data_IF_750820645758
#
_entry.id   IF_750820645758
#
_cell.length_a   1.000
_cell.length_b   1.000
_cell.length_c   1.000
_cell.angle_alpha   90.00
_cell.angle_beta   90.00
_cell.angle_gamma   90.00
#
_symmetry.space_group_name_H-M   'P 1'
#
loop_
_entity.id
_entity.type
_entity.pdbx_description
1 polymer ?
#
# COMPACT_ATOMS: atom_id res chain seq x y z
N UNK A 1 14.84 3.54 -4.72
CA UNK A 1 15.09 4.58 -4.90
C UNK A 1 13.90 5.53 -4.10
N UNK A 2 14.17 6.27 -3.47
CA UNK A 2 13.19 6.81 -2.39
C UNK A 2 12.49 8.30 -3.67
N UNK A 3 11.14 7.88 -3.76
CA UNK A 3 10.27 8.98 -4.34
C UNK A 3 10.35 10.15 -3.61
N UNK A 4 10.41 11.25 -4.64
CA UNK A 4 10.69 12.59 -4.71
C UNK A 4 9.72 13.14 -3.49
N UNK A 5 8.43 12.85 -3.55
CA UNK A 5 7.07 13.33 -2.50
C UNK A 5 8.15 12.85 -1.11
N UNK A 6 7.88 11.28 -1.13
CA UNK A 6 7.93 10.94 -0.12
C UNK A 6 9.12 10.89 0.96
N UNK A 7 10.23 11.37 -0.06
CA UNK A 7 11.22 12.40 1.40
C UNK A 7 10.90 13.59 1.41
N UNK A 8 10.23 14.55 0.88
CA UNK A 8 9.77 15.70 1.55
C UNK A 8 8.65 15.70 2.60
N UNK A 9 7.96 15.01 2.19
CA UNK A 9 6.36 14.35 3.36
C UNK A 9 7.33 14.07 4.71
N UNK A 10 8.37 13.11 4.32
CA UNK A 10 8.86 12.66 5.43
C UNK A 10 9.61 13.16 6.71
N UNK A 11 10.53 14.16 5.67
CA UNK A 11 11.49 15.70 6.35
C UNK A 11 10.88 16.43 7.12
N UNK A 12 9.95 17.03 6.73
CA UNK A 12 9.24 18.20 6.68
C UNK A 12 7.77 17.59 7.78
N UNK A 13 7.61 16.37 7.46
CA UNK A 13 6.20 16.08 8.22
C UNK A 13 4.85 16.82 7.55
N UNK A 14 5.04 17.41 5.89
CA UNK A 14 4.66 18.57 5.74
C UNK A 14 3.85 17.78 3.92
N UNK A 15 2.53 17.08 4.20
CA UNK A 15 1.92 16.29 3.21
C UNK A 15 1.28 17.00 2.33
N UNK A 16 0.95 18.80 2.47
CA UNK A 16 0.55 19.61 1.79
C UNK A 16 2.02 20.77 0.49
N UNK A 17 3.05 20.59 1.09
CA UNK A 17 3.78 20.39 0.69
C UNK A 17 4.38 19.02 -0.18
N UNK A 18 4.50 18.10 -0.06
CA UNK A 18 4.74 16.59 -0.70
C UNK A 18 3.95 16.66 -1.56
N UNK A 19 2.49 17.09 -1.85
CA UNK A 19 1.29 17.44 -2.60
C UNK A 19 2.14 18.00 -3.59
N UNK A 20 2.38 19.18 -3.47
CA UNK A 20 3.10 20.32 -4.26
C UNK A 20 4.16 19.92 -5.16
N UNK A 21 5.36 18.83 -4.12
CA UNK A 21 6.43 18.41 -5.63
C UNK A 21 5.91 17.37 -6.56
N UNK A 22 5.05 16.57 -5.76
CA UNK A 22 4.42 15.35 -6.89
C UNK A 22 3.48 16.28 -8.08
N UNK A 23 2.67 17.58 -7.82
CA UNK A 23 2.14 17.74 -9.00
C UNK A 23 3.23 18.52 -10.16
N UNK A 24 4.15 19.26 -9.24
CA UNK A 24 5.30 19.68 -10.29
C UNK A 24 5.80 18.67 -10.99
N UNK A 25 5.92 17.01 -10.18
CA UNK A 25 6.61 15.97 -10.90
C UNK A 25 5.95 15.24 -12.15
N UNK A 26 4.18 15.58 -11.86
CA UNK A 26 3.25 14.96 -12.66
C UNK A 26 3.51 16.06 -13.98
N UNK A 27 3.43 17.51 -13.64
CA UNK A 27 3.58 18.34 -15.05
C UNK A 27 4.80 18.56 -15.59
N UNK A 28 5.69 18.00 -15.21
CA UNK A 28 7.31 17.95 -15.56
C UNK A 28 7.05 16.63 -16.51
N UNK A 29 6.63 15.30 -16.17
CA UNK A 29 6.13 14.12 -17.07
C UNK A 29 5.78 13.97 -17.89
N UNK A 30 4.29 14.61 -17.54
CA UNK A 30 3.24 15.27 -18.62
C UNK A 30 4.27 15.84 -20.15
N UNK A 31 5.01 17.38 -19.32
CA UNK A 31 5.53 17.91 -20.85
C UNK A 31 6.22 16.93 -21.36
N UNK A 32 6.84 16.02 -20.40
CA UNK A 32 7.67 15.05 -21.67
C UNK A 32 7.27 14.13 -22.67
N UNK A 33 6.12 13.42 -22.09
CA UNK A 33 5.39 12.95 -22.50
C UNK A 33 4.45 13.00 -24.16
N UNK A 34 4.29 14.57 -23.87
CA UNK A 34 3.61 15.57 -25.11
C UNK A 34 4.39 15.55 -26.03
N UNK A 35 5.82 15.32 -26.16
CA UNK A 35 7.03 15.77 -26.59
C UNK A 35 7.15 14.20 -27.08
N UNK A 36 7.55 13.31 -26.56
CA UNK A 36 7.72 11.88 -27.27
C UNK A 36 6.46 10.88 -27.33
N UNK A 37 5.72 11.18 -27.17
CA UNK A 37 4.32 10.08 -26.84
C UNK A 37 5.07 8.63 -26.58
N UNK A 38 6.41 8.82 -25.55
CA UNK A 38 7.01 7.38 -25.05
C UNK A 38 6.30 7.04 -23.70
N UNK A 39 5.72 6.81 -23.21
CA UNK A 39 5.24 5.67 -21.52
C UNK A 39 6.53 5.54 -21.22
N UNK A 40 7.19 6.01 -20.05
CA UNK A 40 8.33 5.30 -19.40
C UNK A 40 7.81 5.02 -18.22
N UNK A 41 8.76 4.52 -17.41
CA UNK A 41 9.24 4.11 -15.69
C UNK A 41 8.62 5.13 -14.90
N UNK A 42 9.43 6.43 -15.37
CA UNK A 42 9.34 7.72 -14.64
C UNK A 42 7.55 8.42 -14.77
N UNK A 43 7.02 7.95 -15.96
CA UNK A 43 6.03 8.38 -16.46
C UNK A 43 4.71 7.95 -15.77
N UNK A 44 5.41 6.61 -15.30
CA UNK A 44 3.63 5.78 -14.94
C UNK A 44 4.41 5.96 -13.19
N UNK A 45 5.60 6.17 -12.34
CA UNK A 45 5.68 6.98 -11.24
C UNK A 45 5.14 7.76 -10.45
N UNK A 46 5.07 8.95 -11.86
CA UNK A 46 4.74 10.11 -11.52
C UNK A 46 3.14 10.19 -11.32
N UNK A 47 2.18 9.01 -11.66
CA UNK A 47 0.49 9.03 -11.40
C UNK A 47 0.36 8.26 -10.01
N UNK A 48 1.20 7.63 -9.79
CA UNK A 48 1.39 6.70 -8.44
C UNK A 48 1.60 7.74 -7.46
N UNK A 49 2.86 8.69 -7.91
CA UNK A 49 2.92 9.25 -6.15
C UNK A 49 2.09 10.65 -6.26
N UNK A 50 1.45 11.24 -7.12
CA UNK A 50 0.72 12.32 -7.14
C UNK A 50 -0.68 11.51 -6.57
N UNK A 51 -0.92 10.28 -7.08
CA UNK A 51 -2.24 9.59 -6.02
C UNK A 51 -1.54 9.62 -4.54
N UNK A 52 -0.80 8.69 -4.41
CA UNK A 52 -0.52 8.39 -3.05
C UNK A 52 -0.35 9.94 -2.34
N UNK A 53 0.19 10.89 -2.73
CA UNK A 53 -0.17 12.35 -2.66
C UNK A 53 -1.30 12.92 -1.88
N UNK A 54 -2.40 12.72 -2.99
CA UNK A 54 -3.75 12.92 -2.43
C UNK A 54 -4.29 11.85 -1.14
N UNK A 55 -3.76 10.70 -1.79
CA UNK A 55 -4.04 9.84 -0.10
C UNK A 55 -3.69 10.56 1.08
N UNK A 56 -2.65 10.98 0.87
CA UNK A 56 -1.96 11.51 2.59
C UNK A 56 -2.20 12.50 3.14
N UNK A 57 -2.84 13.26 1.89
CA UNK A 57 -3.26 14.77 2.54
C UNK A 57 -5.12 14.25 2.62
N UNK A 58 -5.34 13.29 2.78
CA UNK A 58 -6.78 12.68 3.30
C UNK A 58 -7.78 12.18 2.07
N UNK A 59 -7.26 12.85 0.75
CA UNK A 59 -8.36 12.80 -0.37
C UNK A 59 -8.58 11.08 -0.77
N UNK A 60 -9.56 10.80 -1.21
CA UNK A 60 -10.25 9.68 -1.61
C UNK A 60 -11.12 9.46 -2.44
N UNK A 61 -11.12 10.67 -3.03
CA UNK A 61 -12.01 10.47 -4.76
C UNK A 61 -11.54 9.50 -5.61
N UNK A 62 -12.59 9.47 -6.74
CA UNK A 62 -12.35 8.47 -7.58
C UNK A 62 -10.91 9.18 -8.87
N UNK A 63 -11.02 10.63 -8.62
CA UNK A 63 -9.65 10.84 -9.27
C UNK A 63 -8.43 10.32 -9.10
N UNK A 64 -8.44 10.82 -7.50
CA UNK A 64 -7.37 9.48 -7.06
C UNK A 64 -6.90 8.04 -6.80
N UNK A 65 -7.75 7.58 -7.90
CA UNK A 65 -8.05 6.19 -7.81
C UNK A 65 -7.71 5.76 -9.72
N UNK A 66 -8.29 6.99 -10.59
CA UNK A 66 -8.09 6.76 -11.36
C UNK A 66 -6.52 7.27 -11.78
N UNK A 67 -5.76 8.20 -11.02
CA UNK A 67 -4.51 8.31 -11.17
C UNK A 67 -3.44 6.84 -10.48
N UNK A 68 -3.80 6.57 -9.80
CA UNK A 68 -2.97 5.02 -9.39
C UNK A 68 -3.18 3.76 -10.79
N UNK A 69 -4.95 4.01 -11.34
CA UNK A 69 -5.17 2.99 -12.12
C UNK A 69 -4.53 3.40 -13.21
N UNK A 70 -3.92 4.34 -13.97
CA UNK A 70 -3.19 4.71 -15.01
C UNK A 70 -2.22 4.19 -14.90
N UNK A 71 -1.26 4.63 -13.52
CA UNK A 71 -0.32 3.96 -13.19
C UNK A 71 0.37 2.48 -13.22
N UNK A 72 -0.98 2.01 -12.94
CA UNK A 72 -0.69 0.24 -13.21
C UNK A 72 -1.33 0.40 -14.87
N UNK A 73 -1.82 0.64 -15.41
CA UNK A 73 -2.08 0.49 -16.83
C UNK A 73 -0.90 1.11 -17.43
N UNK A 74 -0.17 1.80 -17.48
CA UNK A 74 1.40 2.12 -18.13
C UNK A 74 2.30 1.20 -17.90
N UNK A 75 2.36 0.89 -16.64
CA UNK A 75 3.49 -0.51 -16.15
C UNK A 75 3.17 -1.41 -16.96
N UNK A 76 1.95 -2.30 -17.15
CA UNK A 76 1.82 -3.34 -17.97
C UNK A 76 2.08 -3.14 -19.22
N UNK A 77 2.22 -2.09 -20.06
CA UNK A 77 2.29 -1.71 -20.80
C UNK A 77 4.25 -1.16 -21.66
N UNK A 78 5.05 -1.38 -20.21
CA UNK A 78 6.35 -1.59 -19.87
C UNK A 78 6.52 -2.72 -20.03
N UNK A 79 8.50 -2.63 -21.09
CA UNK A 79 8.98 -3.77 -21.38
C UNK A 79 9.37 -4.62 -19.81
N UNK A 80 9.26 -5.65 -19.62
CA UNK A 80 10.07 -6.00 -17.90
C UNK A 80 9.52 -5.82 -17.13
N UNK A 81 7.60 -5.76 -17.48
CA UNK A 81 6.57 -5.67 -16.65
C UNK A 81 6.41 -7.24 -15.45
N UNK A 82 6.99 -6.96 -14.14
CA UNK A 82 6.08 -8.01 -13.10
C UNK A 82 5.41 -7.42 -12.35
N UNK A 83 4.22 -7.96 -11.95
CA UNK A 83 3.53 -8.09 -10.96
C UNK A 83 3.88 -7.05 -9.35
N UNK A 84 4.70 -7.53 -9.32
CA UNK A 84 5.84 -7.10 -8.22
C UNK A 84 5.95 -5.43 -7.92
N UNK A 85 6.00 -4.98 -9.50
CA UNK A 85 6.10 -3.31 -9.80
C UNK A 85 5.10 -2.25 -9.50
N UNK A 86 3.72 -3.14 -8.93
CA UNK A 86 2.00 -2.94 -8.97
C UNK A 86 2.46 -2.51 -7.40
N UNK A 87 3.38 -2.59 -6.69
CA UNK A 87 3.02 -2.04 -5.18
C UNK A 87 3.09 -0.81 -4.92
N UNK A 88 3.07 0.08 -5.30
CA UNK A 88 3.14 1.26 -4.65
C UNK A 88 1.28 1.67 -5.03
N UNK A 89 1.35 0.80 -6.70
CA UNK A 89 -0.24 1.29 -6.81
C UNK A 89 -1.23 0.53 -6.17
N UNK A 90 -0.96 -0.45 -5.83
CA UNK A 90 -2.15 -1.45 -4.87
C UNK A 90 -1.71 -0.75 -3.92
N UNK A 91 -0.91 -0.01 -2.66
CA UNK A 91 -1.06 0.09 -1.35
C UNK A 91 -1.97 1.68 -1.89
N UNK A 92 -1.44 2.82 -2.50
CA UNK A 92 -2.12 3.70 -2.83
C UNK A 92 -3.90 2.73 -2.83
N UNK A 93 -4.44 2.40 -3.66
CA UNK A 93 -6.00 2.02 -3.90
C UNK A 93 -6.34 1.82 -2.40
N UNK A 94 -5.65 0.30 -1.63
CA UNK A 94 -5.69 0.08 -0.49
C UNK A 94 -5.98 1.17 0.43
N UNK A 95 -4.85 2.11 0.46
CA UNK A 95 -5.25 3.46 1.76
C UNK A 95 -6.52 4.36 1.12
N UNK A 96 -6.85 4.60 -0.34
CA UNK A 96 -7.93 5.17 -0.38
C UNK A 96 -9.78 4.45 -0.17
N UNK A 97 -9.28 3.02 -0.18
CA UNK A 97 -10.36 2.24 0.25
C UNK A 97 -10.71 2.24 1.99
N UNK A 98 -9.10 2.40 2.74
CA UNK A 98 -8.87 2.64 3.84
C UNK A 98 -10.30 4.06 4.56
N UNK A 99 -9.66 4.97 3.72
CA UNK A 99 -10.62 6.51 3.83
C UNK A 99 -11.64 6.32 3.59
N UNK A 100 -12.15 5.11 2.62
CA UNK A 100 -13.35 5.44 2.67
C UNK A 100 -14.23 4.43 3.65
N UNK A 101 -13.74 3.72 4.76
CA UNK A 101 -14.11 2.71 5.42
C UNK A 101 -14.25 1.07 4.70
N UNK A 102 -14.02 0.87 3.30
CA UNK A 102 -14.13 0.26 2.70
C UNK A 102 -12.80 -0.78 3.28
N UNK A 103 -13.13 -1.21 4.41
CA UNK A 103 -11.98 -2.17 4.88
C UNK A 103 -11.53 -3.11 4.24
N UNK A 104 -12.72 -3.82 3.58
CA UNK A 104 -12.85 -5.57 3.19
C UNK A 104 -11.90 -5.54 1.95
N UNK A 105 -12.10 -4.48 1.26
CA UNK A 105 -11.59 -4.22 0.18
C UNK A 105 -10.04 -3.83 0.00
N UNK A 106 -9.52 -2.59 0.68
CA UNK A 106 -8.24 -2.12 1.27
C UNK A 106 -7.46 -4.07 1.68
N UNK A 107 -8.26 -4.78 2.54
CA UNK A 107 -7.56 -6.33 2.69
C UNK A 107 -7.14 -6.92 1.97
N UNK A 108 -7.95 -7.42 0.83
CA UNK A 108 -8.15 -7.79 -0.66
C UNK A 108 -6.72 -7.12 -1.17
N UNK A 109 -6.81 -6.08 -1.26
CA UNK A 109 -5.65 -5.66 -1.97
C UNK A 109 -4.37 -5.91 -1.60
N UNK A 110 -4.20 -5.81 -0.21
CA UNK A 110 -2.75 -6.05 0.10
C UNK A 110 -2.17 -7.27 0.47
N UNK A 111 -3.35 -8.08 0.51
CA UNK A 111 -3.05 -9.58 0.56
C UNK A 111 -2.80 -9.82 -0.91
N UNK A 112 -3.11 -9.41 -1.79
CA UNK A 112 -2.68 -10.05 -3.43
C UNK A 112 -1.47 -9.49 -3.30
N UNK A 113 -1.14 -8.06 -3.14
CA UNK A 113 0.38 -7.48 -3.26
C UNK A 113 1.09 -8.15 -2.42
N UNK A 114 0.86 -9.14 -1.51
CA UNK A 114 1.94 -9.42 -0.29
C UNK A 114 2.10 -10.77 -0.74
N UNK A 115 1.06 -11.68 -1.10
CA UNK A 115 1.18 -13.05 -2.27
C UNK A 115 2.32 -12.91 -3.52
N UNK A 116 1.65 -11.95 -4.39
CA UNK A 116 2.90 -11.71 -5.50
C UNK A 116 4.29 -11.45 -5.00
N UNK A 117 4.34 -10.91 -3.74
CA UNK A 117 5.76 -10.73 -3.52
C UNK A 117 6.37 -12.36 -2.91
N UNK A 118 5.62 -12.64 -2.21
CA UNK A 118 6.18 -14.20 -1.52
C UNK A 118 6.25 -15.09 -2.65
N UNK A 119 4.93 -15.32 -3.84
CA UNK A 119 5.15 -15.99 -4.70
C UNK A 119 6.87 -16.19 -5.57
N UNK A 120 7.33 -14.40 -5.66
CA UNK A 120 8.53 -14.39 -6.48
C UNK A 120 9.70 -14.00 -5.91
N UNK A 121 9.81 -13.67 -4.19
CA UNK A 121 10.85 -13.91 -3.42
C UNK A 121 10.98 -14.21 -2.28
N UNK A 122 9.88 -15.35 -2.05
CA UNK A 122 9.45 -16.06 -0.72
C UNK A 122 9.04 -15.64 0.41
N UNK A 123 8.75 -15.95 1.45
CA UNK A 123 7.93 -15.67 2.68
C UNK A 123 9.04 -14.55 3.83
N UNK A 124 10.14 -15.11 3.32
CA UNK A 124 11.79 -14.94 4.29
C UNK A 124 11.71 -13.34 3.14
N UNK A 125 11.39 -13.24 2.84
CA UNK A 125 11.71 -11.53 1.32
C UNK A 125 12.59 -10.63 2.33
N UNK A 126 13.94 -10.77 2.60
CA UNK A 126 14.34 -9.58 3.13
C UNK A 126 14.92 -8.80 2.18
N UNK A 127 14.45 -8.46 1.18
CA UNK A 127 14.60 -7.38 -0.04
C UNK A 127 14.07 -6.25 -0.51
N UNK A 128 14.51 -5.45 0.68
CA UNK A 128 13.85 -3.99 1.14
C UNK A 128 12.54 -4.16 1.70
N UNK A 129 12.45 -3.21 2.65
CA UNK A 129 11.01 -3.01 3.21
C UNK A 129 9.31 -3.46 3.13
N UNK A 130 9.27 -3.65 1.42
CA UNK A 130 8.57 -3.69 0.98
C UNK A 130 7.47 -4.66 1.61
N UNK A 131 7.72 -5.88 1.67
CA UNK A 131 7.07 -6.84 2.52
C UNK A 131 6.63 -6.74 3.75
N UNK A 132 7.56 -6.32 4.37
CA UNK A 132 7.14 -6.07 5.58
C UNK A 132 6.01 -4.31 5.97
N UNK A 133 6.14 -3.65 5.29
CA UNK A 133 4.93 -2.43 4.56
C UNK A 133 3.75 -3.05 4.62
N UNK A 134 3.78 -4.12 3.48
CA UNK A 134 2.77 -4.60 3.32
C UNK A 134 1.82 -5.38 4.86
N UNK A 135 2.91 -6.20 5.40
CA UNK A 135 1.81 -6.56 7.16
C UNK A 135 2.02 -5.69 7.39
N UNK A 136 2.67 -4.47 7.68
CA UNK A 136 2.63 -3.47 8.78
C UNK A 136 1.11 -2.99 7.61
N UNK A 137 0.60 -2.59 6.62
CA UNK A 137 -0.46 -2.00 6.69
C UNK A 137 -1.94 -3.48 6.82
N UNK A 138 -1.49 -4.61 6.49
CA UNK A 138 -2.72 -5.42 6.78
C UNK A 138 -2.94 -5.58 7.96
N UNK A 139 -1.99 -5.47 9.19
CA UNK A 139 -2.37 -5.52 10.69
C UNK A 139 -3.11 -4.03 11.02
N UNK A 140 -2.71 -2.98 10.15
CA UNK A 140 -3.58 -1.54 10.19
C UNK A 140 -5.35 -1.96 10.04
N UNK A 141 -4.97 -2.30 8.66
CA UNK A 141 -6.80 -2.75 7.99
C UNK A 141 -7.44 -3.60 9.39
N UNK A 142 -6.65 -4.82 9.67
CA UNK A 142 -7.23 -6.09 10.40
C UNK A 142 -7.40 -5.27 11.91
N UNK A 143 -6.65 -4.58 12.52
CA UNK A 143 -7.11 -3.91 13.96
C UNK A 143 -8.64 -3.02 13.63
N UNK A 144 -8.67 -1.87 12.51
CA UNK A 144 -9.33 -1.16 12.17
C UNK A 144 -10.76 -1.77 12.04
N UNK A 145 -10.68 -2.99 11.48
CA UNK A 145 -12.08 -4.12 11.40
C UNK A 145 -12.47 -4.93 12.48
N UNK A 146 -11.34 -4.94 13.36
CA UNK A 146 -12.02 -5.30 14.88
C UNK A 146 -12.52 -4.21 15.78
N UNK A 147 -12.07 -2.90 15.36
CA UNK A 147 -11.98 -2.61 16.46
C UNK A 147 -12.46 -0.79 16.27
N UNK A 148 -12.90 -0.96 14.83
CA UNK A 148 -13.06 0.92 14.00
C UNK A 148 -14.40 1.14 14.32
N UNK A 149 -15.28 0.36 14.74
CA UNK A 149 -16.71 0.23 15.03
C UNK A 149 -17.48 0.72 16.51
N UNK A 150 -16.65 1.01 17.30
CA UNK A 150 -16.82 1.35 18.82
C UNK A 150 -15.72 1.76 19.57
N UNK A 151 -15.99 3.10 20.43
CA UNK A 151 -15.46 3.77 21.37
C UNK A 151 -14.99 2.52 22.15
N UNK A 152 -13.53 1.93 21.80
CA UNK A 152 -13.54 0.81 22.44
C UNK A 152 -12.20 1.56 24.12
N UNK A 153 -13.07 1.67 24.84
CA UNK A 153 -12.84 1.42 26.60
C UNK A 153 -11.34 0.53 26.41
N UNK A 154 -10.15 0.81 26.18
CA UNK A 154 -8.85 0.26 26.09
C UNK A 154 -8.97 -1.01 27.05
N UNK A 155 -9.92 -1.71 27.65
CA UNK A 155 -10.12 -2.80 28.53
C UNK A 155 -10.40 -4.01 27.89
N UNK A 156 -10.79 -4.39 26.90
CA UNK A 156 -11.23 -5.46 26.03
C UNK A 156 -10.32 -5.71 24.84
N UNK A 157 -9.52 -5.11 24.05
CA UNK A 157 -8.87 -5.41 23.06
C UNK A 157 -7.67 -6.02 23.12
N UNK A 158 -7.09 -6.42 24.25
CA UNK A 158 -6.06 -7.18 24.61
C UNK A 158 -6.44 -8.66 24.83
N UNK A 159 -7.66 -9.07 24.66
CA UNK A 159 -8.27 -10.77 24.98
C UNK A 159 -8.41 -11.49 23.97
N UNK A 160 -8.40 -10.65 22.31
CA UNK A 160 -8.73 -11.28 21.59
C UNK A 160 -7.36 -11.78 20.65
N UNK A 161 -6.65 -11.03 20.39
CA UNK A 161 -5.40 -11.46 19.67
C UNK A 161 -4.43 -12.09 20.60
N UNK A 162 -4.32 -12.01 21.60
CA UNK A 162 -4.09 -12.95 22.36
C UNK A 162 -4.26 -14.49 22.43
N UNK A 163 -5.52 -14.51 21.95
CA UNK A 163 -6.87 -15.96 22.39
C UNK A 163 -6.33 -16.27 20.92
N UNK A 164 -6.00 -15.46 19.57
CA UNK A 164 -5.94 -16.58 18.35
C UNK A 164 -4.32 -16.86 18.15
N UNK A 165 -3.57 -16.19 18.87
CA UNK A 165 -2.41 -17.04 19.14
C UNK A 165 -1.87 -17.87 20.25
N UNK A 166 -2.71 -17.82 21.38
CA UNK A 166 -2.23 -18.59 22.39
C UNK A 166 -3.19 -20.12 21.72
N UNK A 167 -4.40 -19.96 20.79
CA UNK A 167 -4.68 -21.09 19.98
C UNK A 167 -4.02 -21.73 19.18
N UNK A 168 -3.10 -20.98 18.80
CA UNK A 168 -2.38 -21.61 17.21
C UNK A 168 -1.34 -22.12 18.19
N UNK A 169 -0.58 -21.72 19.30
CA UNK A 169 0.34 -22.40 20.10
C UNK A 169 0.07 -23.96 20.51
N UNK A 170 -0.96 -24.06 21.07
CA UNK A 170 -1.69 -24.73 21.82
C UNK A 170 -1.98 -26.44 20.87
N UNK A 171 -1.98 -25.83 19.27
CA UNK A 171 -2.37 -26.75 18.42
C UNK A 171 -1.81 -27.68 17.86
N UNK A 172 -0.03 -26.93 18.06
CA UNK A 172 0.81 -27.38 17.67
C UNK A 172 1.94 -28.35 18.33
N UNK A 173 1.56 -27.80 19.66
CA UNK A 173 1.93 -28.46 21.20
C UNK A 173 1.00 -30.09 21.29
N UNK A 174 -0.29 -29.36 21.08
CA UNK A 174 -1.35 -30.94 21.11
C UNK A 174 -0.78 -32.53 19.92
N UNK A 175 -0.20 -31.54 18.31
CA UNK A 175 -0.09 -32.48 17.67
C UNK A 175 1.75 -33.09 17.68
N UNK A 176 2.24 -32.57 18.68
CA UNK A 176 3.73 -32.69 18.86
C UNK A 176 3.73 -34.29 20.12
N UNK A 177 2.53 -33.85 20.84
CA UNK A 177 2.55 -35.13 22.36
C UNK A 177 1.76 -35.96 21.51
N UNK A 178 1.12 -36.19 20.18
CA UNK A 178 0.36 -37.40 20.32
C UNK A 178 1.07 -38.10 19.10
N UNK A 179 2.49 -38.47 18.99
CA UNK A 179 3.75 -39.18 18.37
C UNK A 179 4.27 -40.05 19.32
#
# INVERSE_FOLDING_TARGET
MYNAHSAVSFDDNNNALGLWYAEKFKEAQDGTYAQTSVETTKYAVAYSELGMAHVLNGHSTDDVMQLLEKSGQIRQRLPGFEKVNLFNVIRGKAYVHVLRGELGEAFNYLSVALQEREDEYGRDDERGGRSGALLFDLGNVTYKQAYGGEDVSVADGEVASARLLLESDRVDTELQEAK
#
